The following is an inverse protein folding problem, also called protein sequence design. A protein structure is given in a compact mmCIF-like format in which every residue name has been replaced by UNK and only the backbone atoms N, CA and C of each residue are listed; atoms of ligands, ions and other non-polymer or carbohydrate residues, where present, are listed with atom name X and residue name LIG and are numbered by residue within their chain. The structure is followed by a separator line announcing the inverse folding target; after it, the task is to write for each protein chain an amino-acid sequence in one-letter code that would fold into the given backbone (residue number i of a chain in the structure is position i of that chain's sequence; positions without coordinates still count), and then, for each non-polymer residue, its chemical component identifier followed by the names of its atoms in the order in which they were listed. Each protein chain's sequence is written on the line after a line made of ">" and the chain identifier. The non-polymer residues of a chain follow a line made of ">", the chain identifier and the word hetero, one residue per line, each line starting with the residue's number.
data_IF_425905440761
#
_entry.id   IF_425905440761
#
_cell.length_a   1.000
_cell.length_b   1.000
_cell.length_c   1.000
_cell.angle_alpha   90.00
_cell.angle_beta   90.00
_cell.angle_gamma   90.00
#
_symmetry.space_group_name_H-M   'P 1'
#
loop_
_entity.id
_entity.type
_entity.pdbx_description
1 polymer ?
#
# COMPACT_ATOMS: atom_id res chain seq x y z
N UNK A 1 -54.56 -20.44 31.14
CA UNK A 1 -54.76 -18.97 30.53
C UNK A 1 -53.82 -18.06 30.86
N UNK A 2 -52.76 -18.60 29.77
CA UNK A 2 -50.74 -17.72 30.49
C UNK A 2 -50.62 -16.55 29.39
N UNK A 3 -50.61 -15.77 29.94
CA UNK A 3 -50.24 -14.44 28.76
C UNK A 3 -48.99 -14.06 27.91
N UNK A 4 -48.55 -14.60 26.51
CA UNK A 4 -47.57 -14.05 26.34
C UNK A 4 -47.06 -13.06 25.52
N UNK A 5 -45.73 -13.69 25.86
CA UNK A 5 -44.59 -12.46 26.50
C UNK A 5 -44.34 -12.05 25.04
N UNK A 6 -44.65 -10.66 24.20
CA UNK A 6 -43.83 -10.41 22.67
C UNK A 6 -43.03 -9.78 23.58
N UNK A 7 -41.78 -9.73 23.16
CA UNK A 7 -40.57 -9.05 23.59
C UNK A 7 -40.01 -8.77 22.35
N UNK A 8 -40.51 -7.19 21.97
CA UNK A 8 -40.44 -6.55 21.28
C UNK A 8 -38.49 -6.35 20.97
N UNK A 9 -38.34 -7.11 19.66
CA UNK A 9 -36.98 -7.18 19.29
C UNK A 9 -36.55 -5.77 18.97
N UNK A 10 -35.77 -4.67 19.94
CA UNK A 10 -35.84 -3.65 19.31
C UNK A 10 -34.27 -3.64 18.30
N UNK A 11 -34.65 -3.01 17.12
CA UNK A 11 -33.14 -3.11 16.16
C UNK A 11 -31.92 -2.47 16.75
N UNK A 12 -30.81 -3.09 16.66
CA UNK A 12 -29.47 -2.66 17.10
C UNK A 12 -29.34 -1.73 16.20
N UNK A 13 -28.71 -0.61 16.66
CA UNK A 13 -28.43 0.47 15.88
C UNK A 13 -26.93 0.37 14.95
N UNK A 14 -27.32 0.11 13.44
CA UNK A 14 -26.27 0.24 12.58
C UNK A 14 -25.34 1.14 13.21
N UNK A 15 -24.34 0.56 13.42
CA UNK A 15 -23.05 1.77 13.27
C UNK A 15 -22.98 2.04 11.90
N UNK A 16 -23.22 3.10 11.25
CA UNK A 16 -22.64 3.55 10.25
C UNK A 16 -21.21 3.74 10.33
N UNK A 17 -20.29 3.07 9.56
CA UNK A 17 -19.07 3.23 9.93
C UNK A 17 -18.72 4.25 8.67
N UNK A 18 -18.12 5.65 9.41
CA UNK A 18 -17.68 6.89 9.08
C UNK A 18 -16.86 6.58 7.75
N UNK A 19 -17.47 7.24 6.23
CA UNK A 19 -17.09 7.27 5.18
C UNK A 19 -15.56 7.37 4.89
N UNK A 20 -14.62 6.48 4.31
CA UNK A 20 -13.39 6.72 4.36
C UNK A 20 -13.18 8.14 4.00
N UNK A 21 -12.13 8.58 4.51
CA UNK A 21 -11.51 10.19 3.75
C UNK A 21 -10.37 10.07 2.67
N UNK A 22 -10.45 10.73 2.06
CA UNK A 22 -9.69 10.75 0.97
C UNK A 22 -8.61 12.09 1.35
N UNK A 23 -7.35 12.03 1.20
CA UNK A 23 -6.94 13.83 1.19
C UNK A 23 -6.27 13.57 -0.40
N UNK A 24 -7.12 14.83 -0.97
CA UNK A 24 -6.47 14.95 -2.57
C UNK A 24 -5.87 16.14 -2.48
N UNK A 25 -4.17 16.07 -2.60
CA UNK A 25 -3.43 16.84 -3.05
C UNK A 25 -3.10 17.37 -4.58
N UNK A 26 -3.69 18.46 -4.67
CA UNK A 26 -3.90 18.56 -6.30
C UNK A 26 -4.04 20.07 -5.89
N UNK A 27 -3.56 21.43 -6.99
CA UNK A 27 -3.68 22.38 -7.23
C UNK A 27 -4.51 22.59 -8.15
N UNK A 28 -4.72 22.06 -9.13
CA UNK A 28 -5.58 22.15 -10.64
C UNK A 28 -6.75 22.10 -9.92
N UNK A 29 -7.51 23.23 -10.12
CA UNK A 29 -9.36 23.30 -9.71
C UNK A 29 -9.66 22.11 -10.79
N UNK A 30 -9.49 22.24 -12.97
CA UNK A 30 -9.93 21.43 -12.95
C UNK A 30 -10.08 19.84 -13.04
N UNK A 31 -9.02 19.53 -12.15
CA UNK A 31 -8.86 18.36 -11.83
C UNK A 31 -9.55 18.20 -10.21
N UNK A 32 -9.41 18.82 -9.64
CA UNK A 32 -10.14 18.80 -8.16
C UNK A 32 -11.67 19.02 -7.98
N UNK A 33 -12.35 19.80 -9.04
CA UNK A 33 -13.59 19.43 -8.87
C UNK A 33 -14.26 18.47 -9.21
N UNK A 34 -14.19 17.68 -10.28
CA UNK A 34 -14.49 16.49 -11.09
C UNK A 34 -14.13 15.36 -10.09
N UNK A 35 -13.25 15.40 -9.28
CA UNK A 35 -12.52 14.65 -8.15
C UNK A 35 -13.58 13.94 -7.23
N UNK A 36 -14.07 15.07 -6.51
CA UNK A 36 -13.96 15.58 -4.90
C UNK A 36 -15.69 14.82 -5.59
N UNK A 37 -16.27 15.61 -6.82
CA UNK A 37 -17.20 15.10 -7.11
C UNK A 37 -17.55 13.64 -7.38
N UNK A 38 -17.13 12.66 -7.50
CA UNK A 38 -17.02 11.58 -7.89
C UNK A 38 -16.40 10.58 -6.66
N UNK A 39 -15.67 11.08 -5.52
CA UNK A 39 -15.11 10.08 -4.69
C UNK A 39 -16.66 10.53 -3.77
N UNK A 40 -17.27 11.51 -3.69
CA UNK A 40 -18.58 11.52 -2.76
C UNK A 40 -19.38 10.80 -3.24
N UNK A 41 -19.69 10.38 -4.29
CA UNK A 41 -20.56 9.67 -5.43
C UNK A 41 -19.79 8.37 -5.15
N UNK A 42 -18.88 7.91 -4.61
CA UNK A 42 -18.09 6.43 -4.86
C UNK A 42 -18.14 6.42 -3.18
N UNK A 43 -18.70 7.24 -1.69
CA UNK A 43 -19.11 6.95 -0.66
C UNK A 43 -18.23 7.58 0.44
N UNK A 44 -16.92 8.27 -0.43
CA UNK A 44 -15.95 8.66 0.41
C UNK A 44 -15.94 9.97 0.96
N UNK A 45 -15.18 10.62 1.81
CA UNK A 45 -14.97 11.72 2.35
C UNK A 45 -13.63 12.86 2.28
N UNK A 46 -14.12 13.06 0.84
CA UNK A 46 -12.86 13.74 0.41
C UNK A 46 -12.55 15.16 1.06
N UNK A 47 -11.28 15.37 1.32
CA UNK A 47 -10.17 17.06 1.92
C UNK A 47 -9.84 16.68 0.74
N UNK A 48 -9.47 18.13 0.70
CA UNK A 48 -8.52 18.98 -0.47
C UNK A 48 -7.16 19.88 0.16
N UNK A 49 -6.36 19.22 -0.59
CA UNK A 49 -5.27 20.15 -0.42
C UNK A 49 -4.42 20.87 -1.28
N UNK A 50 -4.22 21.75 -1.81
CA UNK A 50 -3.69 22.67 -2.50
C UNK A 50 -2.23 22.84 -2.78
N UNK A 51 -1.70 22.69 -1.41
CA UNK A 51 -0.53 22.88 -1.28
C UNK A 51 0.84 21.98 -0.33
N UNK A 52 1.91 21.78 -0.42
CA UNK A 52 2.36 21.02 0.26
C UNK A 52 2.23 21.48 1.96
N UNK A 53 2.18 22.63 2.27
CA UNK A 53 2.03 22.92 3.46
C UNK A 53 0.58 22.34 3.89
N UNK A 54 -0.48 22.51 3.13
CA UNK A 54 -1.95 22.17 3.83
C UNK A 54 -1.85 21.05 3.75
N UNK A 55 -1.52 20.16 2.73
CA UNK A 55 -1.17 18.43 2.70
C UNK A 55 -0.31 18.04 4.20
N UNK A 56 0.33 19.02 4.32
CA UNK A 56 0.79 18.03 5.82
C UNK A 56 0.20 18.13 7.03
N UNK A 57 -0.48 19.67 6.48
CA UNK A 57 -1.29 20.18 8.13
C UNK A 57 -2.74 18.87 7.83
N UNK A 58 -2.94 18.72 6.87
CA UNK A 58 -3.96 18.11 6.88
C UNK A 58 -4.02 16.59 7.36
N UNK A 59 -3.08 15.95 6.75
CA UNK A 59 -2.41 14.62 7.61
C UNK A 59 -2.29 14.49 8.49
N UNK A 60 -2.32 15.54 9.46
CA UNK A 60 -1.77 15.81 10.66
C UNK A 60 -3.47 15.26 11.86
N UNK A 61 -3.61 16.36 11.13
CA UNK A 61 -5.34 16.78 11.75
C UNK A 61 -6.10 15.95 11.91
N UNK A 62 -6.42 15.37 10.31
CA UNK A 62 -7.47 14.89 9.96
C UNK A 62 -7.54 13.22 9.87
N UNK A 63 -6.16 12.79 10.05
CA UNK A 63 -5.66 11.44 9.56
C UNK A 63 -6.52 10.64 8.80
N UNK A 64 -6.06 10.98 7.44
CA UNK A 64 -6.68 10.10 6.29
C UNK A 64 -6.30 8.72 6.34
N UNK A 65 -7.26 8.23 5.30
CA UNK A 65 -7.81 6.74 5.55
C UNK A 65 -6.42 6.44 3.75
N UNK A 66 -6.59 7.63 3.28
CA UNK A 66 -5.43 7.64 2.16
C UNK A 66 -5.34 8.53 1.41
N UNK A 67 -4.16 9.07 1.08
CA UNK A 67 -3.25 10.52 0.29
C UNK A 67 -3.41 10.21 -1.06
N UNK A 68 -4.10 10.76 -2.28
CA UNK A 68 -3.62 11.31 -3.39
C UNK A 68 -3.19 12.37 -3.84
N UNK A 69 -1.68 12.17 -4.15
CA UNK A 69 -0.24 13.23 -3.92
C UNK A 69 -0.12 13.59 -5.12
N UNK A 70 -0.38 14.62 -5.39
CA UNK A 70 -0.16 15.18 -6.86
C UNK A 70 1.87 15.69 -6.54
N UNK A 71 2.91 15.41 -7.53
CA UNK A 71 3.96 15.89 -7.65
C UNK A 71 4.41 16.94 -7.42
N UNK A 72 3.54 17.87 -8.40
CA UNK A 72 3.93 19.42 -8.81
C UNK A 72 3.00 20.05 -8.05
N UNK A 73 3.31 20.75 -7.00
CA UNK A 73 2.61 21.55 -6.20
C UNK A 73 3.47 22.88 -6.08
N UNK A 74 2.52 24.26 -5.81
CA UNK A 74 2.93 25.31 -6.33
C UNK A 74 3.83 25.88 -5.09
N UNK A 75 4.13 24.73 -4.13
CA UNK A 75 4.66 25.63 -2.80
C UNK A 75 6.20 24.56 -2.74
N UNK A 76 6.19 23.46 -3.29
CA UNK A 76 7.18 22.33 -3.01
C UNK A 76 7.09 21.24 -4.01
N UNK A 77 7.29 19.93 -3.77
CA UNK A 77 7.89 18.62 -4.40
C UNK A 77 6.79 17.37 -3.65
N UNK A 78 5.83 17.00 -4.37
CA UNK A 78 5.19 16.03 -3.72
C UNK A 78 5.87 14.95 -2.77
N UNK A 79 7.11 14.99 -3.29
CA UNK A 79 8.26 13.73 -3.11
C UNK A 79 8.68 13.98 -1.73
N UNK A 80 8.35 14.83 -1.43
CA UNK A 80 9.11 15.59 -0.21
C UNK A 80 7.98 15.03 0.77
N UNK A 81 6.92 15.84 0.66
CA UNK A 81 5.66 15.37 1.64
C UNK A 81 5.31 14.14 1.64
N UNK A 82 5.21 13.07 0.43
CA UNK A 82 5.47 11.80 0.23
C UNK A 82 6.67 10.93 1.82
N UNK A 83 7.38 11.83 1.63
CA UNK A 83 8.80 11.35 2.49
C UNK A 83 8.63 11.56 3.86
N UNK A 84 7.96 12.64 4.13
CA UNK A 84 7.81 13.05 5.59
C UNK A 84 6.37 12.46 5.88
N UNK A 85 5.36 12.31 5.39
CA UNK A 85 4.32 11.49 5.56
C UNK A 85 4.72 10.01 5.95
N UNK A 86 5.79 9.51 5.30
CA UNK A 86 5.90 7.94 5.80
C UNK A 86 6.99 7.78 7.06
N UNK A 87 7.34 8.95 7.25
CA UNK A 87 8.09 9.33 8.66
C UNK A 87 7.52 8.91 10.03
N UNK A 88 6.06 9.61 9.60
CA UNK A 88 5.21 9.92 10.41
C UNK A 88 4.32 8.80 10.37
N UNK A 89 3.69 8.03 9.21
CA UNK A 89 2.22 7.36 9.66
C UNK A 89 2.45 6.32 8.62
N UNK A 90 1.71 5.18 8.46
CA UNK A 90 1.77 4.01 7.44
C UNK A 90 0.45 4.44 6.92
N UNK A 91 0.27 5.88 6.51
CA UNK A 91 -1.45 6.18 5.90
C UNK A 91 -0.86 6.26 4.20
N UNK A 92 -1.65 5.02 3.67
CA UNK A 92 -1.63 4.64 2.10
C UNK A 92 -1.43 6.06 0.98
N UNK A 93 -0.41 6.32 0.59
CA UNK A 93 0.25 7.52 -0.94
C UNK A 93 0.33 6.30 -1.99
N UNK A 94 -1.17 7.34 -2.99
CA UNK A 94 -1.25 7.18 -4.28
C UNK A 94 -0.37 8.31 -5.00
N UNK A 95 0.63 8.10 -5.58
CA UNK A 95 1.41 9.43 -6.13
C UNK A 95 0.53 9.43 -7.47
N UNK A 96 0.15 11.35 -7.65
CA UNK A 96 -0.25 11.58 -9.03
C UNK A 96 0.77 12.06 -9.43
N UNK A 97 1.30 11.75 -11.27
CA UNK A 97 2.00 12.15 -11.84
C UNK A 97 2.11 12.37 -13.07
N UNK A 98 2.31 13.60 -13.61
CA UNK A 98 1.83 14.04 -14.98
C UNK A 98 3.51 13.68 -16.06
N UNK A 99 4.81 12.86 -15.85
CA UNK A 99 5.51 12.29 -16.53
C UNK A 99 5.31 10.98 -15.83
N UNK A 100 5.39 10.07 -17.33
CA UNK A 100 5.51 8.81 -17.01
C UNK A 100 6.70 8.25 -17.99
N UNK A 101 7.60 8.81 -17.48
CA UNK A 101 8.80 8.10 -17.30
C UNK A 101 9.37 7.09 -16.13
N UNK A 102 10.44 6.26 -17.01
CA UNK A 102 10.18 5.00 -16.41
C UNK A 102 10.74 5.46 -14.86
N UNK A 103 12.04 6.38 -15.03
CA UNK A 103 12.65 6.89 -13.38
C UNK A 103 11.83 7.73 -12.48
N UNK A 104 11.09 8.56 -13.17
CA UNK A 104 9.67 9.40 -11.86
C UNK A 104 9.32 8.16 -11.43
N UNK A 105 8.60 6.90 -12.00
CA UNK A 105 8.02 6.06 -11.32
C UNK A 105 8.61 5.24 -10.49
N UNK A 106 9.98 4.83 -10.93
CA UNK A 106 11.10 4.60 -9.98
C UNK A 106 11.09 5.56 -8.82
N UNK A 107 11.44 6.72 -8.67
CA UNK A 107 11.71 7.25 -7.76
C UNK A 107 10.42 7.99 -6.99
N UNK A 108 9.20 8.09 -6.94
CA UNK A 108 7.94 7.91 -6.72
C UNK A 108 8.21 6.50 -5.31
N UNK A 109 7.98 5.46 -5.99
CA UNK A 109 7.83 4.54 -5.57
C UNK A 109 9.24 4.19 -4.28
N UNK A 110 10.52 4.79 -4.79
CA UNK A 110 11.50 4.89 -3.67
C UNK A 110 11.51 5.82 -2.29
N UNK A 111 10.33 6.47 -2.71
CA UNK A 111 10.02 7.56 -1.92
C UNK A 111 8.68 6.72 -0.79
N UNK A 112 8.64 5.83 -1.07
CA UNK A 112 7.47 4.68 -0.31
C UNK A 112 6.33 4.92 -0.23
N UNK A 113 5.63 5.40 -1.87
CA UNK A 113 4.55 5.88 -1.98
C UNK A 113 4.04 3.84 -2.37
N UNK A 114 2.69 3.87 -2.25
CA UNK A 114 2.04 2.76 -2.14
C UNK A 114 1.62 2.48 -3.63
N UNK A 115 1.26 3.28 -4.16
CA UNK A 115 1.04 3.24 -6.05
C UNK A 115 1.34 4.43 -6.93
N UNK A 116 0.99 4.54 -8.12
CA UNK A 116 0.89 5.79 -8.36
C UNK A 116 -0.03 5.59 -10.02
N UNK A 117 -0.55 6.75 -10.20
CA UNK A 117 -1.05 6.87 -11.35
C UNK A 117 -0.60 8.18 -12.51
N UNK A 118 -0.44 7.76 -13.84
CA UNK A 118 0.23 8.97 -14.70
C UNK A 118 -0.96 9.59 -15.19
N UNK A 119 -0.73 11.02 -15.51
CA UNK A 119 -2.04 11.94 -15.93
C UNK A 119 -2.05 11.91 -17.50
N UNK A 120 -2.80 11.98 -18.21
CA UNK A 120 -3.86 11.73 -17.91
C UNK A 120 -4.69 10.40 -17.39
N UNK A 121 -5.49 10.56 -16.26
CA UNK A 121 -5.84 9.10 -16.10
C UNK A 121 -7.34 9.19 -15.60
N UNK A 122 -8.08 7.93 -15.92
CA UNK A 122 -9.50 7.91 -15.64
C UNK A 122 -9.79 7.86 -14.13
N UNK A 123 -10.56 8.79 -13.71
CA UNK A 123 -10.94 9.18 -12.05
C UNK A 123 -11.47 7.62 -11.51
N UNK A 124 -11.94 6.66 -12.52
CA UNK A 124 -12.90 5.01 -11.82
C UNK A 124 -11.76 4.76 -11.80
N UNK A 125 -10.32 4.75 -12.43
CA UNK A 125 -9.07 4.30 -12.39
C UNK A 125 -9.01 3.79 -10.91
N UNK A 126 -8.52 5.70 -10.08
CA UNK A 126 -8.22 6.29 -9.08
C UNK A 126 -8.88 5.71 -8.10
N UNK A 127 -10.42 5.92 -8.51
CA UNK A 127 -11.03 4.96 -7.34
C UNK A 127 -10.96 3.56 -6.96
N UNK A 128 -11.44 3.19 -8.16
CA UNK A 128 -10.57 1.46 -8.10
C UNK A 128 -9.24 1.10 -7.13
N UNK A 129 -8.26 2.05 -7.61
CA UNK A 129 -7.37 2.08 -6.89
C UNK A 129 -6.89 1.96 -4.92
N UNK A 130 -7.87 3.18 -5.29
CA UNK A 130 -8.20 3.40 -3.66
C UNK A 130 -8.92 2.89 -2.38
N UNK A 131 -9.78 1.93 -3.65
CA UNK A 131 -10.72 0.86 -2.33
C UNK A 131 -10.12 -0.48 -2.39
N UNK A 132 -8.77 -1.05 -3.60
CA UNK A 132 -7.80 -1.93 -3.51
C UNK A 132 -6.80 -1.69 -1.84
N UNK A 133 -6.59 -0.40 -1.72
CA UNK A 133 -5.42 -0.10 -0.84
C UNK A 133 -6.28 -0.31 0.36
N UNK A 134 -7.38 0.56 0.26
CA UNK A 134 -8.58 0.68 1.84
C UNK A 134 -8.98 -1.14 2.44
N UNK A 135 -9.05 -2.03 0.88
CA UNK A 135 -9.68 -2.96 1.57
C UNK A 135 -8.44 -3.67 2.22
N UNK A 136 -7.54 -3.52 1.95
CA UNK A 136 -6.38 -4.34 2.78
C UNK A 136 -5.65 -3.54 3.79
N UNK A 137 -6.36 -2.88 4.53
CA UNK A 137 -6.18 -1.96 5.70
C UNK A 137 -7.49 -2.81 6.37
N UNK A 138 -8.38 -3.34 5.86
CA UNK A 138 -9.68 -4.09 6.62
C UNK A 138 -9.85 -5.75 6.76
N UNK A 139 -8.76 -5.93 6.31
CA UNK A 139 -8.92 -7.64 6.09
C UNK A 139 -8.30 -8.19 7.85
N UNK A 140 -8.90 -8.73 8.48
CA UNK A 140 -8.92 -9.61 9.48
C UNK A 140 -7.91 -10.29 9.80
N UNK A 141 -7.79 -10.68 10.82
CA UNK A 141 -5.95 -11.31 11.47
C UNK A 141 -6.97 -12.86 11.23
N UNK A 142 -7.02 -13.49 10.24
CA UNK A 142 -7.35 -14.93 10.20
C UNK A 142 -5.84 -15.79 9.44
N UNK A 143 -4.39 -15.12 9.60
CA UNK A 143 -3.73 -15.96 9.49
C UNK A 143 -2.74 -15.77 10.97
N UNK A 144 -1.80 -16.49 11.27
CA UNK A 144 -0.93 -17.01 12.54
C UNK A 144 0.06 -15.72 12.87
N UNK A 145 -0.21 -14.97 13.88
CA UNK A 145 0.11 -13.72 14.12
C UNK A 145 1.94 -13.37 14.12
N UNK A 146 2.30 -14.88 13.71
CA UNK A 146 4.12 -14.57 13.22
C UNK A 146 4.31 -15.62 12.23
N UNK A 147 5.09 -15.36 11.37
CA UNK A 147 5.94 -16.45 10.65
C UNK A 147 7.61 -16.69 10.43
N UNK A 148 8.40 -17.41 11.03
CA UNK A 148 9.57 -17.44 10.82
C UNK A 148 9.80 -18.60 9.42
N UNK A 149 11.00 -17.74 8.89
CA UNK A 149 11.41 -18.07 7.61
C UNK A 149 12.76 -17.81 7.85
N UNK A 150 13.79 -19.13 8.01
CA UNK A 150 14.90 -18.87 7.91
C UNK A 150 15.38 -17.79 9.36
N UNK A 151 16.68 -16.92 9.15
CA UNK A 151 16.77 -15.77 9.88
C UNK A 151 15.68 -14.51 10.18
N UNK A 152 14.53 -15.03 9.21
CA UNK A 152 13.57 -13.76 9.45
C UNK A 152 12.27 -14.24 9.92
N UNK A 153 11.78 -13.23 10.82
CA UNK A 153 10.49 -13.22 11.75
C UNK A 153 10.13 -12.18 11.57
N UNK A 154 8.66 -12.53 11.18
CA UNK A 154 7.77 -11.31 10.51
C UNK A 154 6.43 -11.36 11.11
N UNK A 155 6.10 -10.78 11.93
CA UNK A 155 4.92 -10.43 12.98
C UNK A 155 3.95 -9.69 12.05
N UNK A 156 3.13 -10.12 11.40
CA UNK A 156 1.65 -10.28 10.15
C UNK A 156 0.73 -9.22 10.94
N UNK A 157 0.59 -9.23 12.42
CA UNK A 157 -0.16 -8.69 13.16
C UNK A 157 -0.13 -7.08 13.42
N UNK A 158 1.26 -6.93 13.87
CA UNK A 158 2.35 -5.74 14.13
C UNK A 158 2.59 -4.96 12.95
N UNK A 159 3.02 -6.01 12.21
CA UNK A 159 3.48 -5.48 10.45
C UNK A 159 4.82 -5.39 10.75
N UNK A 160 5.76 -5.95 11.41
CA UNK A 160 6.88 -6.05 12.12
C UNK A 160 8.11 -6.73 11.41
N UNK A 161 9.26 -6.99 10.99
CA UNK A 161 9.94 -8.00 10.85
C UNK A 161 11.37 -7.61 11.14
N UNK A 162 12.23 -8.79 11.74
CA UNK A 162 13.31 -8.65 12.33
C UNK A 162 13.94 -10.10 11.19
N UNK A 163 15.43 -9.92 11.20
CA UNK A 163 16.63 -10.37 11.04
C UNK A 163 17.65 -10.94 11.62
N UNK A 164 17.27 -12.00 12.40
CA UNK A 164 17.84 -12.32 13.78
C UNK A 164 17.42 -11.16 14.89
N UNK A 165 17.99 -10.32 15.52
CA UNK A 165 17.59 -9.60 16.43
C UNK A 165 17.58 -7.88 16.12
N UNK A 166 17.83 -7.75 14.90
CA UNK A 166 17.84 -6.67 13.86
C UNK A 166 16.37 -6.43 13.35
N UNK A 167 15.65 -5.41 13.90
CA UNK A 167 14.15 -5.20 13.36
C UNK A 167 14.78 -4.32 11.89
N UNK A 168 14.09 -4.82 10.77
CA UNK A 168 13.89 -4.23 9.38
C UNK A 168 12.77 -3.27 9.42
N UNK A 169 13.45 -1.94 9.63
CA UNK A 169 12.04 -1.03 8.86
C UNK A 169 11.20 -1.47 7.00
N UNK A 170 10.77 -1.96 6.41
CA UNK A 170 10.18 -2.29 5.32
C UNK A 170 8.85 -0.95 5.35
N UNK A 171 8.81 -0.57 4.15
CA UNK A 171 7.68 0.28 3.34
C UNK A 171 6.40 -1.00 3.13
N UNK A 172 5.09 0.13 3.44
CA UNK A 172 4.60 -1.12 2.97
C UNK A 172 4.34 -2.41 1.93
N UNK A 173 4.17 -1.53 0.80
CA UNK A 173 4.24 -2.88 -0.27
C UNK A 173 5.40 -3.65 0.01
N UNK A 174 6.74 -3.37 0.46
CA UNK A 174 7.57 -3.85 0.98
C UNK A 174 7.03 -5.21 2.01
N UNK A 175 6.68 -4.90 2.84
CA UNK A 175 6.08 -5.85 3.68
C UNK A 175 5.42 -6.58 3.13
N UNK A 176 4.11 -6.46 2.49
CA UNK A 176 3.17 -6.70 1.56
C UNK A 176 3.33 -8.18 1.10
N UNK A 177 4.42 -8.04 0.30
CA UNK A 177 5.62 -8.52 -0.49
C UNK A 177 5.71 -9.55 0.23
N UNK A 178 7.03 -9.04 1.07
CA UNK A 178 7.61 -10.27 1.98
C UNK A 178 6.66 -11.46 2.56
N UNK A 179 5.19 -10.82 3.28
CA UNK A 179 4.28 -11.35 3.65
C UNK A 179 3.53 -12.36 3.31
N UNK A 180 3.35 -11.97 1.96
CA UNK A 180 2.97 -12.88 0.76
C UNK A 180 3.91 -14.15 0.60
N UNK A 181 5.47 -13.61 0.13
CA UNK A 181 6.31 -14.28 -0.35
C UNK A 181 6.57 -15.43 0.74
N UNK A 182 6.63 -15.49 2.08
CA UNK A 182 6.27 -16.09 3.32
C UNK A 182 5.42 -17.20 3.70
N UNK A 183 4.27 -16.60 2.90
CA UNK A 183 3.20 -17.90 3.30
C UNK A 183 3.56 -18.78 2.33
N UNK A 184 4.12 -18.39 1.52
CA UNK A 184 4.34 -19.67 0.52
C UNK A 184 6.24 -20.15 0.50
N UNK A 185 6.49 -20.17 1.85
CA UNK A 185 8.00 -19.77 1.39
C UNK A 185 8.36 -21.13 1.13
N UNK A 186 9.64 -21.33 0.00
CA UNK A 186 10.09 -22.20 -0.56
C UNK A 186 9.79 -22.77 -1.92
N UNK A 187 8.28 -21.91 -1.98
CA UNK A 187 7.60 -22.39 -3.65
C UNK A 187 7.40 -21.10 -3.95
N UNK A 188 7.05 -21.45 -5.65
CA UNK A 188 7.54 -20.02 -6.77
C UNK A 188 6.28 -19.55 -6.28
N UNK A 189 5.92 -17.85 -6.31
CA UNK A 189 4.87 -17.21 -6.26
C UNK A 189 5.29 -16.61 -7.39
N UNK A 190 4.11 -16.54 -8.81
CA UNK A 190 4.05 -16.54 -9.79
C UNK A 190 4.36 -14.76 -9.88
N UNK A 191 4.51 -13.80 -11.21
CA UNK A 191 4.72 -12.58 -10.96
C UNK A 191 3.00 -12.07 -11.09
N UNK A 192 2.58 -12.40 -11.67
CA UNK A 192 0.78 -12.60 -11.41
C UNK A 192 -0.25 -12.63 -10.73
N UNK A 193 0.46 -13.30 -9.83
CA UNK A 193 -0.12 -13.65 -8.47
C UNK A 193 0.63 -12.46 -7.50
N UNK A 194 1.53 -12.43 -7.12
CA UNK A 194 2.54 -11.24 -6.61
C UNK A 194 1.52 -9.67 -7.02
N UNK A 195 1.05 -9.67 -8.53
CA UNK A 195 0.87 -8.34 -8.43
C UNK A 195 -0.85 -8.52 -8.34
N UNK A 196 -1.32 -9.23 -8.26
CA UNK A 196 -2.70 -9.32 -8.22
C UNK A 196 -2.90 -9.52 -6.70
N UNK A 197 -2.24 -10.14 -5.85
CA UNK A 197 -2.44 -9.65 -4.51
C UNK A 197 -1.71 -9.01 -3.70
N UNK A 198 -0.64 -8.42 -4.18
CA UNK A 198 -0.13 -7.58 -3.59
C UNK A 198 -0.68 -6.51 -4.14
N UNK A 199 -0.51 -5.79 -5.34
CA UNK A 199 -0.71 -4.58 -5.95
C UNK A 199 -2.48 -4.71 -6.00
N UNK A 200 -2.58 -5.44 -7.12
CA UNK A 200 -4.81 -5.38 -7.06
C UNK A 200 -4.34 -6.47 -8.51
N UNK A 201 -5.58 -7.10 -8.47
CA UNK A 201 -5.72 -8.07 -9.56
C UNK A 201 -6.57 -6.94 -10.79
N UNK A 202 -6.60 -6.22 -10.50
CA UNK A 202 -7.11 -4.92 -11.71
C UNK A 202 -6.11 -3.68 -11.87
N UNK A 203 -4.89 -4.27 -11.57
CA UNK A 203 -3.74 -3.81 -11.92
C UNK A 203 -2.92 -3.58 -13.44
N UNK A 204 -3.41 -1.93 -13.72
CA UNK A 204 -3.08 -1.76 -15.17
C UNK A 204 -1.66 -1.31 -15.40
N UNK A 205 -0.82 -0.99 -14.59
CA UNK A 205 0.61 -0.93 -14.34
C UNK A 205 1.51 -1.85 -14.96
N UNK A 206 2.60 -1.11 -14.89
CA UNK A 206 4.09 -2.09 -15.42
C UNK A 206 4.44 -2.70 -14.14
N UNK A 207 4.50 -4.09 -14.83
CA UNK A 207 5.11 -5.08 -14.05
C UNK A 207 6.28 -5.25 -13.42
N UNK A 208 7.20 -3.86 -13.64
CA UNK A 208 8.48 -3.52 -13.54
C UNK A 208 8.31 -2.72 -12.03
N UNK A 209 7.20 -2.52 -11.87
CA UNK A 209 6.62 -2.24 -10.25
C UNK A 209 7.15 -3.53 -9.49
N UNK A 210 6.83 -4.59 -9.37
CA UNK A 210 7.36 -5.46 -8.59
C UNK A 210 8.74 -5.70 -8.96
N UNK A 211 9.80 -5.41 -9.87
CA UNK A 211 11.12 -6.04 -9.66
C UNK A 211 11.62 -4.89 -8.94
N UNK A 212 11.37 -3.79 -8.56
CA UNK A 212 11.76 -2.51 -8.00
C UNK A 212 11.54 -2.91 -6.02
N UNK A 213 10.63 -2.99 -6.26
CA UNK A 213 10.09 -3.65 -4.66
C UNK A 213 11.00 -4.71 -4.36
N UNK A 214 10.93 -5.40 -5.38
CA UNK A 214 11.75 -6.80 -4.95
C UNK A 214 13.64 -6.38 -4.66
N UNK A 215 13.49 -5.30 -5.48
CA UNK A 215 15.25 -4.96 -5.24
C UNK A 215 15.60 -4.24 -3.91
N UNK A 216 14.76 -3.67 -3.50
CA UNK A 216 14.76 -2.73 -2.42
C UNK A 216 14.55 -3.90 -1.02
N UNK A 217 13.67 -4.37 -0.97
CA UNK A 217 13.60 -5.41 -0.14
C UNK A 217 14.66 -6.37 -0.01
N UNK A 218 15.29 -6.93 -0.96
CA UNK A 218 16.59 -7.32 -0.88
C UNK A 218 17.30 -6.32 -0.62
N UNK A 219 17.74 -5.38 -0.60
CA UNK A 219 18.52 -4.41 -0.06
C UNK A 219 18.36 -4.72 1.42
N UNK A 220 17.34 -4.05 2.01
CA UNK A 220 16.83 -4.00 3.42
C UNK A 220 16.82 -5.19 3.83
N UNK A 221 17.23 -6.78 3.31
CA UNK A 221 16.98 -8.11 3.58
C UNK A 221 18.40 -8.33 3.54
N UNK A 222 19.50 -7.32 3.11
CA UNK A 222 20.48 -7.96 2.81
C UNK A 222 21.39 -8.46 2.01
N UNK A 223 20.54 -9.16 0.79
CA UNK A 223 20.51 -9.73 -0.31
C UNK A 223 21.63 -9.49 -1.31
N UNK A 224 22.39 -10.06 -1.26
CA UNK A 224 23.34 -10.06 -2.57
C UNK A 224 22.52 -9.64 -4.03
N UNK A 225 22.74 -9.05 -5.53
CA UNK A 225 22.10 -8.49 -6.03
C UNK A 225 22.41 -9.68 -7.42
N UNK A 226 23.67 -10.77 -7.39
CA UNK A 226 23.93 -11.82 -8.17
C UNK A 226 23.30 -12.89 -7.43
N UNK A 227 23.63 -13.42 -6.21
CA UNK A 227 23.31 -14.08 -5.24
C UNK A 227 22.66 -14.40 -4.35
N UNK A 228 21.09 -13.64 -4.36
CA UNK A 228 20.18 -13.45 -3.21
C UNK A 228 19.66 -14.68 -2.91
N UNK A 229 20.21 -14.35 -1.01
CA UNK A 229 20.00 -15.80 -0.10
C UNK A 229 18.27 -15.96 -0.15
N UNK A 230 17.72 -14.65 0.63
CA UNK A 230 16.15 -15.00 0.85
C UNK A 230 15.19 -15.21 -0.19
N UNK A 231 15.15 -13.51 -0.91
CA UNK A 231 14.37 -13.52 -2.41
C UNK A 231 15.00 -14.05 -3.77
N UNK A 232 14.71 -15.22 -3.90
CA UNK A 232 15.38 -15.96 -5.07
C UNK A 232 14.49 -15.04 -6.52
N UNK A 233 15.35 -15.36 -7.97
CA UNK A 233 14.77 -15.20 -8.96
C UNK A 233 14.57 -16.16 -10.12
N UNK A 234 13.08 -16.93 -9.97
CA UNK A 234 12.79 -18.01 -10.97
C UNK A 234 12.46 -17.25 -12.47
N UNK A 235 13.63 -17.52 -13.30
CA UNK A 235 13.36 -16.96 -14.33
C UNK A 235 12.31 -17.03 -15.21
N UNK A 236 11.43 -15.98 -15.88
CA UNK A 236 10.28 -16.61 -17.00
C UNK A 236 9.04 -16.83 -15.78
N UNK A 237 9.04 -17.01 -14.28
CA UNK A 237 8.03 -17.21 -13.36
C UNK A 237 7.85 -16.42 -12.36
N UNK A 238 8.53 -15.92 -11.78
CA UNK A 238 8.40 -15.43 -10.53
C UNK A 238 9.08 -15.23 -9.63
N UNK A 239 9.13 -15.02 -7.74
CA UNK A 239 9.74 -14.91 -7.03
C UNK A 239 9.52 -16.14 -5.86
N UNK A 240 10.60 -16.50 -5.38
CA UNK A 240 10.39 -17.49 -4.37
C UNK A 240 11.11 -17.23 -2.87
N UNK A 241 10.53 -16.91 -1.48
CA UNK A 241 11.42 -16.87 -0.26
C UNK A 241 12.06 -18.23 -0.08
N UNK A 242 13.14 -18.23 0.19
CA UNK A 242 13.89 -19.60 0.45
C UNK A 242 13.40 -20.01 1.46
N UNK A 243 13.28 -21.28 1.73
CA UNK A 243 12.29 -21.71 3.36
C UNK A 243 13.69 -21.92 4.17
N UNK A 244 14.90 -22.47 3.81
CA UNK A 244 16.00 -22.20 4.81
C UNK A 244 17.10 -21.05 4.59
N UNK A 245 17.98 -20.78 5.31
CA UNK A 245 19.11 -20.39 4.30
C UNK A 245 19.97 -21.78 4.31
N UNK A 246 19.17 -22.58 2.58
CA UNK A 246 20.77 -23.58 2.24
C UNK A 246 21.59 -22.60 2.19
N UNK A 247 22.77 -23.00 3.23
CA UNK A 247 24.00 -23.06 2.90
C UNK A 247 24.29 -24.60 2.24
N UNK A 248 24.42 -23.42 0.80
CA UNK A 248 25.77 -24.45 -0.02
C UNK A 248 27.17 -24.70 0.07
N UNK A 249 27.42 -25.99 0.22
CA UNK A 249 28.75 -26.68 0.30
C UNK A 249 29.92 -25.44 -0.22
#
# INVERSE_FOLDING_TARGET
>A
MQPTSDASKVPSPTIREAAPRVLLVEDEESIVAPFVRALARNGFDPVVARTAAEARTAARDLAPDVVLLDIALPDGDGRDVCRELRRESDVPIIMLTARGTETDKIVGLELGADDYVVKPFGIDEVIARIRAVLRRYQRPAAAPDSVAVGDLRIDLAARRVWRGDEELKLARKEFDLLARLAADAGHVVTREVLMSEVWDENWFGSTKTLDVHVAWLRKKLGDDPVAPRHIQTVRGVGFRLAASAESEP
#
